data_IF_606056479153
#
_entry.id   IF_606056479153
#
_cell.length_a   1.000
_cell.length_b   1.000
_cell.length_c   1.000
_cell.angle_alpha   90.00
_cell.angle_beta   90.00
_cell.angle_gamma   90.00
#
_symmetry.space_group_name_H-M   'P 1'
#
loop_
_entity.id
_entity.type
_entity.pdbx_description
1 polymer ?
#
# COMPACT_ATOMS: atom_id res chain seq x y z
N UNK A 1 -82.87 35.83 65.28
CA UNK A 1 -82.63 34.90 64.69
C UNK A 1 -80.95 35.38 63.64
N UNK A 2 -80.25 34.86 64.07
CA UNK A 2 -78.85 34.60 63.31
C UNK A 2 -79.01 34.52 61.67
N UNK A 3 -77.97 35.38 61.70
CA UNK A 3 -78.03 35.14 59.93
C UNK A 3 -76.94 36.07 59.23
N UNK A 4 -75.64 35.40 59.05
CA UNK A 4 -74.49 35.52 58.92
C UNK A 4 -74.20 35.33 57.14
N UNK A 5 -74.09 36.98 56.80
CA UNK A 5 -73.66 37.14 55.52
C UNK A 5 -72.17 36.87 54.82
N UNK A 6 -71.32 35.35 54.76
CA UNK A 6 -70.44 35.53 53.97
C UNK A 6 -69.94 36.02 52.71
N UNK A 7 -68.93 36.55 52.73
CA UNK A 7 -67.99 37.57 51.73
C UNK A 7 -68.00 36.41 50.64
N UNK A 8 -68.80 37.04 49.25
CA UNK A 8 -67.98 36.10 48.34
C UNK A 8 -66.94 36.24 47.37
N UNK A 9 -66.02 37.25 47.87
CA UNK A 9 -65.03 37.57 47.35
C UNK A 9 -63.46 36.62 47.72
N UNK A 10 -63.81 35.36 48.56
CA UNK A 10 -62.60 34.86 48.74
C UNK A 10 -62.17 33.62 48.17
N UNK A 11 -63.55 32.75 47.41
CA UNK A 11 -63.56 31.85 46.71
C UNK A 11 -62.97 32.35 45.08
N UNK A 12 -63.78 33.33 44.52
CA UNK A 12 -63.17 33.86 43.11
C UNK A 12 -61.70 33.60 43.25
N UNK A 13 -61.25 34.02 43.85
CA UNK A 13 -59.72 34.67 44.31
C UNK A 13 -58.90 33.32 44.69
N UNK A 14 -59.20 32.15 45.49
CA UNK A 14 -58.45 30.96 45.23
C UNK A 14 -58.66 30.32 43.79
N UNK A 15 -59.97 30.12 43.47
CA UNK A 15 -60.36 29.71 42.00
C UNK A 15 -59.08 30.39 41.03
N UNK A 16 -59.04 31.72 41.00
CA UNK A 16 -58.36 32.52 39.90
C UNK A 16 -56.82 32.35 40.22
N UNK A 17 -56.43 31.77 41.59
CA UNK A 17 -55.05 31.71 41.94
C UNK A 17 -54.97 30.12 41.41
N UNK A 18 -55.54 29.05 41.70
CA UNK A 18 -55.13 27.68 41.68
C UNK A 18 -55.23 27.47 39.75
N UNK A 19 -56.33 27.72 38.97
CA UNK A 19 -56.15 28.18 37.24
C UNK A 19 -54.67 28.82 36.90
N UNK A 20 -54.56 29.70 37.51
CA UNK A 20 -52.78 30.05 37.10
C UNK A 20 -52.19 29.52 37.62
N UNK A 21 -51.64 28.75 38.74
CA UNK A 21 -50.89 27.94 39.06
C UNK A 21 -50.81 26.89 37.82
N UNK A 22 -52.12 26.10 37.74
CA UNK A 22 -52.29 25.17 36.80
C UNK A 22 -51.89 24.82 35.65
N UNK A 23 -52.15 26.41 34.97
CA UNK A 23 -51.62 26.79 33.38
C UNK A 23 -49.93 27.17 33.46
N UNK A 24 -49.06 27.53 34.82
CA UNK A 24 -47.63 27.64 35.04
C UNK A 24 -46.90 26.18 35.01
N UNK A 25 -48.05 25.07 35.57
CA UNK A 25 -47.09 23.98 35.85
C UNK A 25 -47.28 22.77 33.97
N UNK A 26 -48.37 23.33 33.75
CA UNK A 26 -48.79 22.89 32.22
C UNK A 26 -47.56 23.22 31.51
N UNK A 27 -47.57 24.81 31.35
CA UNK A 27 -46.30 25.36 30.75
C UNK A 27 -44.55 24.83 31.11
N UNK A 28 -44.17 24.17 32.24
CA UNK A 28 -43.23 24.22 32.57
C UNK A 28 -43.13 22.39 32.52
N UNK A 29 -43.93 21.83 32.37
CA UNK A 29 -44.09 20.29 32.20
C UNK A 29 -44.11 20.19 30.48
N UNK A 30 -44.49 21.28 29.41
CA UNK A 30 -44.49 21.14 28.46
C UNK A 30 -43.46 21.98 28.03
N UNK A 31 -42.35 22.82 28.56
CA UNK A 31 -40.77 22.85 28.35
C UNK A 31 -40.26 21.60 28.70
N UNK A 32 -40.02 21.28 29.72
CA UNK A 32 -39.86 19.78 30.47
C UNK A 32 -38.98 19.20 29.28
N UNK A 33 -40.70 18.67 28.81
CA UNK A 33 -40.37 17.52 27.67
C UNK A 33 -40.21 17.94 26.20
N UNK A 34 -40.03 19.18 25.63
CA UNK A 34 -39.37 19.92 25.00
C UNK A 34 -37.87 19.55 24.92
N UNK A 35 -37.23 19.71 26.17
CA UNK A 35 -36.23 19.94 26.71
C UNK A 35 -35.71 18.76 26.53
N UNK A 36 -36.42 17.66 27.07
CA UNK A 36 -35.95 16.06 26.80
C UNK A 36 -35.74 15.71 25.29
N UNK A 37 -36.61 16.35 24.21
CA UNK A 37 -36.55 15.79 22.98
C UNK A 37 -35.74 16.48 22.49
N UNK A 38 -34.93 17.62 22.50
CA UNK A 38 -34.02 18.60 21.80
C UNK A 38 -32.76 17.56 22.40
N UNK A 39 -32.73 17.37 24.22
CA UNK A 39 -31.49 16.60 23.86
C UNK A 39 -31.25 15.26 23.56
N UNK A 40 -32.50 14.55 23.71
CA UNK A 40 -32.80 13.53 22.94
C UNK A 40 -32.48 13.71 21.38
N UNK A 41 -32.59 14.43 20.33
CA UNK A 41 -32.01 15.00 19.11
C UNK A 41 -30.41 15.44 19.37
N UNK A 42 -29.80 15.83 19.96
CA UNK A 42 -28.21 16.38 20.42
C UNK A 42 -27.89 14.78 20.71
N UNK A 43 -28.14 13.95 21.00
CA UNK A 43 -27.65 12.84 21.82
C UNK A 43 -27.21 12.18 20.23
N UNK A 44 -28.10 12.24 19.78
CA UNK A 44 -28.81 11.17 18.69
C UNK A 44 -27.40 11.34 17.50
N UNK A 45 -27.52 12.65 17.35
CA UNK A 45 -26.09 13.69 16.23
C UNK A 45 -25.04 13.41 16.88
N UNK A 46 -25.05 14.00 17.91
CA UNK A 46 -23.60 13.30 18.91
C UNK A 46 -23.14 11.89 18.50
N UNK A 47 -23.68 10.85 18.86
CA UNK A 47 -23.49 9.59 18.44
C UNK A 47 -23.46 9.27 17.12
N UNK A 48 -24.28 9.70 16.06
CA UNK A 48 -23.81 9.90 14.25
C UNK A 48 -22.65 10.27 14.32
N UNK A 49 -22.45 11.42 14.93
CA UNK A 49 -21.22 11.92 14.25
C UNK A 49 -20.02 11.13 14.83
N UNK A 50 -19.90 10.69 16.23
CA UNK A 50 -19.34 9.51 16.57
C UNK A 50 -18.88 8.52 15.64
N UNK A 51 -19.93 7.64 15.54
CA UNK A 51 -20.15 6.62 14.84
C UNK A 51 -18.86 6.88 13.44
N UNK A 52 -19.67 8.17 12.52
CA UNK A 52 -19.14 8.39 11.25
C UNK A 52 -17.20 9.02 11.46
N UNK A 53 -17.33 9.45 12.50
CA UNK A 53 -15.92 9.91 13.02
C UNK A 53 -14.74 8.41 12.95
N UNK A 54 -15.33 7.43 13.85
CA UNK A 54 -15.03 6.09 14.52
C UNK A 54 -14.80 5.62 13.20
N UNK A 55 -15.65 5.49 11.98
CA UNK A 55 -14.99 4.81 10.75
C UNK A 55 -14.37 5.73 10.06
N UNK A 56 -14.54 6.56 9.53
CA UNK A 56 -13.25 7.76 9.08
C UNK A 56 -11.91 6.95 9.10
N UNK A 57 -11.41 7.24 10.95
CA UNK A 57 -10.69 7.40 11.36
C UNK A 57 -10.26 5.88 11.32
N UNK A 58 -10.82 4.56 11.82
CA UNK A 58 -10.86 3.39 11.18
C UNK A 58 -10.48 2.84 9.58
N UNK A 59 -10.97 3.77 8.75
CA UNK A 59 -10.58 3.70 7.19
C UNK A 59 -9.01 4.67 6.97
N UNK A 60 -9.00 5.84 7.16
CA UNK A 60 -7.27 6.03 7.45
C UNK A 60 -6.75 5.44 7.93
N UNK A 61 -7.06 4.71 9.05
CA UNK A 61 -5.12 3.92 10.03
C UNK A 61 -5.47 2.63 8.78
N UNK A 62 -6.40 1.84 8.62
CA UNK A 62 -6.39 0.64 7.38
C UNK A 62 -5.63 1.36 6.32
N UNK A 63 -5.51 2.42 5.54
CA UNK A 63 -5.00 2.94 4.24
C UNK A 63 -3.67 2.83 4.81
N UNK A 64 -3.15 3.53 5.60
CA UNK A 64 -1.98 3.72 6.02
C UNK A 64 -1.52 2.39 6.31
N UNK A 65 -1.69 1.49 7.59
CA UNK A 65 -1.07 0.11 7.57
C UNK A 65 -1.11 -0.65 6.67
N UNK A 66 -2.03 -0.29 5.89
CA UNK A 66 -1.48 -1.52 4.32
C UNK A 66 -0.24 -0.87 3.58
N UNK A 67 -0.68 0.85 3.47
CA UNK A 67 0.33 1.34 2.58
C UNK A 67 1.75 1.54 2.67
N UNK A 68 2.07 0.86 4.05
CA UNK A 68 3.61 1.08 4.93
C UNK A 68 4.19 -0.80 4.59
N UNK A 69 3.28 -1.62 4.02
CA UNK A 69 3.36 -2.95 3.80
C UNK A 69 4.24 -2.92 2.50
N UNK A 70 4.92 -3.68 2.09
CA UNK A 70 5.36 -4.11 0.87
C UNK A 70 3.39 -4.13 -0.13
N UNK A 71 4.04 -3.93 -1.80
CA UNK A 71 3.04 -4.32 -2.48
C UNK A 71 2.78 -5.49 -2.54
N UNK A 72 2.96 -6.19 -2.76
CA UNK A 72 3.77 -7.98 -3.01
C UNK A 72 4.30 -8.52 -2.18
N UNK A 73 4.54 -9.36 -1.48
CA UNK A 73 5.96 -9.97 -0.45
C UNK A 73 6.32 -11.13 -1.29
N UNK A 74 5.63 -11.72 -2.11
CA UNK A 74 5.67 -12.77 -3.19
C UNK A 74 6.53 -12.18 -4.42
N UNK A 75 6.29 -11.50 -4.60
CA UNK A 75 6.72 -10.45 -5.93
C UNK A 75 7.76 -9.96 -6.25
N UNK A 76 9.15 -10.78 -6.72
CA UNK A 76 9.82 -10.36 -6.85
C UNK A 76 10.44 -9.91 -8.16
N UNK A 77 9.81 -9.82 -8.86
CA UNK A 77 10.48 -9.18 -10.45
C UNK A 77 10.72 -7.75 -10.55
N UNK A 78 12.08 -7.53 -10.73
CA UNK A 78 12.23 -6.55 -10.76
C UNK A 78 11.51 -5.71 -12.38
N UNK A 79 11.31 -4.23 -11.79
CA UNK A 79 10.39 -3.24 -12.98
C UNK A 79 11.08 -2.21 -13.26
N UNK A 80 11.59 -1.91 -14.05
CA UNK A 80 12.43 -0.71 -14.61
C UNK A 80 11.12 0.67 -14.12
N UNK A 81 11.54 1.20 -13.30
CA UNK A 81 11.02 2.60 -12.70
C UNK A 81 12.31 3.97 -13.30
N UNK A 82 11.50 4.71 -14.22
CA UNK A 82 12.12 6.33 -14.52
C UNK A 82 11.83 7.76 -13.35
N UNK A 83 12.58 8.14 -12.59
CA UNK A 83 12.67 9.44 -11.63
C UNK A 83 13.15 10.29 -12.53
N UNK A 84 12.51 11.31 -13.11
CA UNK A 84 12.85 12.39 -13.79
C UNK A 84 13.26 13.19 -12.77
N UNK A 85 14.18 14.13 -13.69
CA UNK A 85 15.45 15.50 -12.48
C UNK A 85 14.06 16.28 -12.19
N UNK A 86 14.49 16.92 -10.78
CA UNK A 86 13.44 18.04 -10.41
C UNK A 86 12.24 17.08 -9.74
N UNK A 87 11.92 15.68 -9.73
CA UNK A 87 10.87 15.60 -9.06
C UNK A 87 10.67 15.43 -8.06
N UNK A 88 9.44 15.89 -6.99
CA UNK A 88 9.23 16.00 -5.66
C UNK A 88 8.99 14.86 -5.36
N UNK A 89 9.27 14.58 -3.98
CA UNK A 89 8.38 13.32 -3.05
C UNK A 89 7.37 12.87 -3.66
N UNK A 90 6.29 13.59 -3.72
CA UNK A 90 4.91 13.72 -4.33
C UNK A 90 4.84 12.70 -6.22
N UNK A 91 5.59 13.47 -6.66
CA UNK A 91 5.91 12.72 -8.04
C UNK A 91 6.61 11.35 -8.24
N UNK A 92 7.66 11.16 -7.28
CA UNK A 92 8.42 9.86 -6.89
C UNK A 92 6.92 8.91 -6.63
N UNK A 93 6.32 9.12 -5.49
CA UNK A 93 5.25 8.77 -4.84
C UNK A 93 4.10 8.11 -6.33
N UNK A 94 3.90 9.03 -6.78
CA UNK A 94 3.12 9.03 -7.98
C UNK A 94 3.84 7.80 -9.56
N UNK A 95 4.66 8.04 -9.44
CA UNK A 95 5.52 7.35 -10.20
C UNK A 95 5.43 5.30 -9.96
N UNK A 96 6.24 5.57 -8.89
CA UNK A 96 5.95 4.17 -7.78
C UNK A 96 4.41 3.40 -7.83
N UNK A 97 3.82 4.45 -7.83
CA UNK A 97 2.32 3.55 -7.44
C UNK A 97 1.54 3.03 -8.76
N UNK A 98 1.93 3.85 -9.98
CA UNK A 98 1.71 4.04 -11.27
C UNK A 98 2.25 2.68 -11.99
N UNK A 99 3.64 2.83 -11.51
CA UNK A 99 4.33 1.47 -12.22
C UNK A 99 4.40 0.59 -11.13
N UNK A 100 3.57 0.04 -10.27
CA UNK A 100 3.04 -1.09 -9.37
C UNK A 100 4.37 -1.26 -8.46
N UNK A 101 5.27 -0.12 -7.77
CA UNK A 101 5.71 -0.66 -7.19
C UNK A 101 5.32 -0.79 -5.67
N UNK A 102 4.37 0.39 -5.48
CA UNK A 102 4.18 0.55 -4.16
C UNK A 102 2.71 0.95 -4.45
N UNK A 103 1.89 0.65 -2.98
CA UNK A 103 0.43 0.92 -2.72
C UNK A 103 0.08 1.99 -3.05
N UNK A 104 0.50 2.75 -2.54
CA UNK A 104 0.29 4.46 -2.30
C UNK A 104 1.60 5.46 -2.20
N UNK A 105 1.12 6.31 -3.70
CA UNK A 105 2.09 7.20 -3.48
C UNK A 105 2.04 8.36 -2.35
N UNK A 106 0.95 8.50 -1.85
CA UNK A 106 0.31 9.06 -0.49
C UNK A 106 1.15 8.71 0.76
N UNK A 107 1.24 7.40 0.84
CA UNK A 107 1.78 7.06 2.31
C UNK A 107 3.17 7.25 1.85
N UNK A 108 3.91 6.84 0.72
CA UNK A 108 5.67 7.05 0.35
C UNK A 108 5.72 8.34 0.21
N UNK A 109 5.36 9.43 0.06
CA UNK A 109 4.93 10.94 0.62
C UNK A 109 5.27 11.23 1.82
N UNK A 110 4.15 10.90 2.75
CA UNK A 110 4.40 11.29 4.07
C UNK A 110 5.19 10.54 4.36
N UNK A 111 5.58 9.26 4.09
CA UNK A 111 6.50 8.19 4.91
C UNK A 111 8.12 8.76 4.85
N UNK A 112 8.20 9.31 3.52
CA UNK A 112 9.60 10.01 3.53
C UNK A 112 9.83 11.19 4.14
N UNK A 113 8.84 11.91 4.36
CA UNK A 113 9.00 12.83 5.18
C UNK A 113 9.04 12.95 6.85
N UNK A 114 8.51 11.92 7.25
CA UNK A 114 7.98 11.53 8.59
C UNK A 114 9.96 10.73 9.15
N UNK A 115 10.06 10.14 8.40
CA UNK A 115 11.36 9.44 7.78
C UNK A 115 12.82 10.25 7.91
N UNK A 116 12.56 11.75 7.49
CA UNK A 116 13.49 12.30 6.61
C UNK A 116 14.22 11.98 5.76
N UNK A 117 14.14 11.20 4.56
CA UNK A 117 14.36 10.59 4.11
C UNK A 117 13.94 11.72 2.54
N UNK A 118 15.62 12.33 2.23
CA UNK A 118 15.76 13.04 1.22
C UNK A 118 17.05 13.31 0.44
N UNK A 119 16.86 13.65 -0.50
CA UNK A 119 18.06 13.98 -1.40
C UNK A 119 17.91 13.29 -2.69
N UNK A 120 16.69 12.45 -2.83
CA UNK A 120 16.21 11.56 -3.91
C UNK A 120 17.08 11.65 -5.34
N UNK A 121 18.04 11.14 -5.71
CA UNK A 121 18.29 11.04 -7.22
C UNK A 121 16.99 11.18 -8.34
N UNK A 122 17.84 11.30 -9.43
CA UNK A 122 17.03 11.28 -10.77
C UNK A 122 17.59 10.19 -11.41
N UNK A 123 16.89 9.23 -12.15
CA UNK A 123 17.29 8.41 -12.91
C UNK A 123 16.58 6.98 -12.90
N UNK A 124 17.22 5.68 -14.12
CA UNK A 124 16.38 4.69 -13.52
C UNK A 124 16.89 3.71 -12.61
N UNK A 125 15.73 2.92 -12.19
CA UNK A 125 15.46 2.20 -11.06
C UNK A 125 15.24 0.69 -11.30
N UNK A 126 16.14 -0.16 -10.75
CA UNK A 126 15.18 -1.48 -10.83
C UNK A 126 14.76 -1.62 -9.28
N UNK A 127 13.25 -2.08 -9.27
CA UNK A 127 12.58 -1.85 -7.99
C UNK A 127 12.02 -3.21 -8.13
N UNK A 128 11.12 -4.14 -7.10
CA UNK A 128 10.65 -5.07 -6.85
C UNK A 128 9.49 -4.45 -6.08
N UNK A 129 8.14 -5.03 -6.22
CA UNK A 129 6.71 -5.36 -5.42
C UNK A 129 6.90 -5.35 -4.14
N UNK A 130 7.84 -6.45 -3.59
CA UNK A 130 8.29 -6.85 -2.62
C UNK A 130 9.30 -6.05 -1.65
N UNK A 131 9.41 -4.87 -2.40
CA UNK A 131 10.37 -4.26 -1.38
C UNK A 131 9.28 -3.48 -0.47
N UNK A 132 10.52 -2.83 1.00
CA UNK A 132 9.92 -2.02 1.54
C UNK A 132 10.04 -0.86 0.84
N UNK A 133 9.46 0.31 1.92
CA UNK A 133 9.42 1.82 1.46
C UNK A 133 10.87 2.43 1.88
N UNK A 134 11.64 1.38 3.31
CA UNK A 134 12.83 1.65 3.39
C UNK A 134 13.73 1.72 2.31
N UNK A 135 13.84 0.50 1.79
CA UNK A 135 14.80 -0.21 0.78
C UNK A 135 14.58 0.94 -0.28
N UNK A 136 13.46 0.72 -1.04
CA UNK A 136 13.02 1.98 -2.10
C UNK A 136 13.59 3.05 -1.59
N UNK A 137 13.15 3.92 -0.75
CA UNK A 137 14.08 5.02 -0.45
C UNK A 137 15.57 4.87 -0.56
N UNK A 138 16.53 4.51 0.28
CA UNK A 138 17.37 4.34 0.37
C UNK A 138 17.84 4.06 -1.16
N UNK A 139 17.04 3.51 -1.73
CA UNK A 139 17.61 3.10 -3.41
C UNK A 139 17.85 4.31 -4.26
N UNK A 140 17.16 5.19 -4.29
CA UNK A 140 16.36 6.25 -4.54
C UNK A 140 17.46 7.31 -4.12
N UNK A 141 18.27 7.27 -3.16
CA UNK A 141 18.97 8.16 -2.53
C UNK A 141 20.36 7.84 -3.00
N UNK A 142 20.82 6.31 -3.25
CA UNK A 142 22.03 6.06 -4.18
C UNK A 142 22.27 6.44 -5.11
N UNK A 143 20.87 6.56 -5.89
CA UNK A 143 21.50 7.34 -7.11
C UNK A 143 20.72 6.32 -8.12
N UNK A 144 20.16 6.51 -9.60
CA UNK A 144 19.86 5.94 -10.65
C UNK A 144 20.82 5.62 -11.70
N UNK A 145 20.74 4.70 -12.31
CA UNK A 145 21.33 4.45 -13.69
C UNK A 145 20.99 6.20 -14.81
N UNK A 146 22.10 6.51 -15.23
CA UNK A 146 21.61 7.63 -16.36
C UNK A 146 21.04 7.14 -17.51
N UNK A 147 20.83 5.67 -17.80
CA UNK A 147 20.26 5.08 -19.17
C UNK A 147 19.26 4.03 -18.53
N UNK A 148 17.92 3.93 -19.64
CA UNK A 148 17.16 2.49 -19.01
C UNK A 148 18.39 1.11 -19.05
N UNK A 149 19.02 0.61 -17.85
CA UNK A 149 19.26 -0.65 -18.08
C UNK A 149 18.04 -1.53 -18.16
N UNK A 150 18.17 -2.59 -19.51
CA UNK A 150 17.38 -3.61 -19.45
C UNK A 150 17.17 -4.19 -18.03
N UNK A 151 16.11 -4.55 -17.77
CA UNK A 151 15.81 -5.69 -16.28
C UNK A 151 17.09 -6.49 -16.59
N UNK A 152 17.61 -6.64 -15.96
CA UNK A 152 18.80 -7.97 -15.59
C UNK A 152 18.39 -9.25 -15.42
N UNK A 153 17.49 -9.59 -17.06
CA UNK A 153 17.90 -10.66 -17.25
C UNK A 153 19.50 -10.47 -16.83
N UNK A 154 20.02 -10.94 -15.38
CA UNK A 154 21.09 -11.35 -15.25
C UNK A 154 22.12 -11.41 -16.43
N UNK A 155 23.13 -10.31 -16.50
CA UNK A 155 24.61 -10.54 -17.47
C UNK A 155 25.20 -11.42 -16.86
N UNK A 156 25.33 -13.16 -17.15
CA UNK A 156 26.63 -13.73 -16.89
C UNK A 156 27.42 -13.73 -17.61
N UNK A 157 28.40 -13.42 -17.24
CA UNK A 157 29.70 -13.69 -17.82
C UNK A 157 30.56 -14.48 -18.20
N UNK A 158 30.50 -15.56 -18.80
CA UNK A 158 31.34 -17.03 -18.86
C UNK A 158 32.32 -16.35 -19.60
N UNK A 159 33.70 -16.49 -18.92
CA UNK A 159 35.05 -16.17 -19.52
C UNK A 159 35.33 -17.77 -20.59
N UNK A 160 36.46 -16.90 -21.53
CA UNK A 160 36.49 -18.45 -22.15
C UNK A 160 37.36 -19.52 -21.36
N UNK A 161 36.91 -20.71 -21.49
CA UNK A 161 38.03 -22.09 -20.72
C UNK A 161 37.14 -22.70 -19.88
N UNK A 162 36.16 -21.77 -19.45
CA UNK A 162 35.39 -22.18 -18.45
C UNK A 162 34.89 -23.44 -18.34
N UNK A 163 34.70 -24.64 -17.71
CA UNK A 163 34.13 -25.89 -17.93
C UNK A 163 32.87 -25.56 -17.22
N UNK A 164 31.67 -26.68 -17.64
CA UNK A 164 30.47 -26.61 -17.19
C UNK A 164 30.39 -26.42 -15.81
N UNK A 165 31.40 -27.27 -15.01
CA UNK A 165 30.75 -26.62 -13.71
C UNK A 165 31.33 -25.46 -12.71
N UNK A 166 32.27 -24.44 -13.06
CA UNK A 166 32.32 -23.31 -13.20
C UNK A 166 31.24 -22.52 -13.67
N UNK A 167 30.98 -22.82 -15.26
CA UNK A 167 29.72 -22.31 -15.29
C UNK A 167 28.30 -21.96 -14.67
N UNK A 168 28.24 -23.60 -13.92
CA UNK A 168 27.22 -24.21 -13.15
C UNK A 168 26.93 -22.90 -11.96
N UNK A 169 28.31 -23.00 -11.11
CA UNK A 169 28.95 -22.02 -10.02
C UNK A 169 28.82 -21.02 -10.28
N UNK A 170 29.06 -20.32 -11.31
CA UNK A 170 29.02 -18.73 -11.95
C UNK A 170 27.64 -18.41 -12.01
N UNK A 171 26.38 -19.10 -12.34
CA UNK A 171 25.12 -18.90 -12.73
C UNK A 171 24.13 -19.45 -11.68
N UNK A 172 24.51 -19.89 -10.64
CA UNK A 172 24.14 -20.11 -9.11
C UNK A 172 24.60 -18.98 -8.77
N UNK A 173 25.92 -18.35 -8.49
CA UNK A 173 26.24 -17.46 -8.27
C UNK A 173 25.50 -15.77 -8.27
N UNK A 174 25.24 -15.78 -9.56
CA UNK A 174 24.46 -14.79 -10.13
C UNK A 174 22.65 -14.80 -10.13
N UNK A 175 22.22 -15.94 -10.32
CA UNK A 175 20.73 -16.22 -10.12
C UNK A 175 20.10 -16.17 -8.79
N UNK A 176 20.89 -17.06 -8.09
CA UNK A 176 20.51 -17.77 -6.67
C UNK A 176 19.83 -19.07 -6.98
N UNK A 177 19.76 -19.73 -8.38
CA UNK A 177 19.57 -21.04 -8.45
C UNK A 177 20.23 -21.88 -8.00
N UNK A 178 20.16 -23.42 -7.75
CA UNK A 178 20.90 -24.10 -7.56
C UNK A 178 21.64 -24.81 -8.22
N UNK A 179 23.05 -24.83 -8.06
CA UNK A 179 23.98 -25.45 -8.97
C UNK A 179 23.82 -26.74 -9.57
N UNK A 180 23.32 -28.05 -8.83
CA UNK A 180 22.50 -29.07 -9.42
C UNK A 180 21.67 -28.83 -10.26
N UNK A 181 20.79 -28.25 -9.79
CA UNK A 181 19.60 -28.13 -10.75
C UNK A 181 20.15 -27.67 -12.26
N UNK A 182 21.15 -26.72 -12.30
CA UNK A 182 21.59 -26.47 -13.58
C UNK A 182 22.47 -27.39 -14.11
N UNK A 183 23.13 -28.52 -13.26
CA UNK A 183 23.71 -29.53 -14.27
C UNK A 183 22.94 -30.48 -14.35
N UNK A 184 21.84 -30.97 -13.67
CA UNK A 184 20.90 -32.06 -14.02
C UNK A 184 20.24 -31.09 -15.56
N UNK A 185 19.84 -30.21 -15.32
CA UNK A 185 19.20 -29.80 -16.80
C UNK A 185 20.04 -29.96 -18.20
N UNK A 186 21.38 -29.60 -18.32
CA UNK A 186 22.60 -29.86 -18.74
C UNK A 186 22.59 -31.12 -19.17
N UNK A 187 22.30 -31.97 -18.03
CA UNK A 187 22.22 -33.62 -19.02
C UNK A 187 21.06 -33.73 -19.13
N UNK A 188 19.93 -33.42 -19.15
CA UNK A 188 18.73 -33.76 -20.23
C UNK A 188 18.38 -33.72 -20.80
N UNK A 189 18.44 -35.10 -22.05
CA UNK A 189 18.21 -35.22 -23.39
C UNK A 189 17.32 -34.96 -23.61
N UNK A 190 16.07 -34.59 -22.94
CA UNK A 190 14.43 -34.23 -23.26
C UNK A 190 14.60 -32.61 -23.98
N UNK A 191 15.44 -31.86 -22.93
CA UNK A 191 15.68 -30.71 -22.59
C UNK A 191 16.70 -30.17 -24.48
N UNK A 192 17.85 -30.85 -24.62
CA UNK A 192 18.47 -30.76 -25.63
C UNK A 192 17.74 -30.73 -26.65
N UNK A 193 16.96 -31.97 -26.96
CA UNK A 193 16.33 -32.25 -27.81
C UNK A 193 14.97 -31.17 -28.34
N UNK A 194 14.53 -30.17 -27.49
CA UNK A 194 13.71 -29.01 -27.61
C UNK A 194 14.66 -28.50 -27.94
N UNK A 195 16.20 -27.63 -27.51
CA UNK A 195 16.70 -26.88 -28.10
C UNK A 195 17.25 -27.20 -29.21
N UNK A 196 17.69 -28.39 -29.92
CA UNK A 196 17.79 -28.65 -31.51
C UNK A 196 16.52 -28.26 -32.34
N UNK A 197 15.52 -28.55 -31.72
CA UNK A 197 14.41 -28.32 -32.66
C UNK A 197 13.92 -26.63 -32.60
N UNK A 198 14.80 -25.69 -31.97
CA UNK A 198 13.98 -24.44 -31.75
C UNK A 198 15.14 -23.29 -32.37
N UNK A 199 16.70 -23.71 -31.95
CA UNK A 199 17.64 -23.33 -32.68
C UNK A 199 18.44 -24.39 -33.52
N UNK A 200 18.20 -24.83 -34.61
CA UNK A 200 18.69 -25.82 -36.00
C UNK A 200 19.89 -25.12 -36.48
N UNK A 201 19.81 -23.87 -36.74
CA UNK A 201 21.20 -23.23 -36.80
C UNK A 201 22.40 -23.73 -36.11
N UNK A 202 22.24 -23.17 -34.82
CA UNK A 202 23.03 -23.39 -33.37
C UNK A 202 23.71 -24.76 -33.58
N UNK A 203 22.75 -25.49 -33.41
CA UNK A 203 23.33 -27.09 -33.40
C UNK A 203 23.83 -27.69 -34.46
N UNK A 204 23.83 -26.92 -35.72
CA UNK A 204 24.61 -27.29 -36.95
C UNK A 204 25.73 -26.49 -36.30
N UNK A 205 26.15 -25.40 -35.93
CA UNK A 205 27.48 -25.08 -35.73
C UNK A 205 28.41 -25.57 -34.26
N UNK A 206 27.17 -26.42 -33.51
CA UNK A 206 28.22 -26.95 -31.97
C UNK A 206 28.66 -28.47 -32.90
N UNK A 207 27.96 -28.84 -33.61
CA UNK A 207 27.55 -30.14 -33.91
C UNK A 207 29.28 -30.56 -35.39
N UNK A 208 29.61 -29.21 -36.11
CA UNK A 208 30.45 -28.93 -36.70
C UNK A 208 31.88 -28.60 -35.57
N UNK A 209 31.57 -27.69 -34.65
CA UNK A 209 32.59 -26.77 -33.84
C UNK A 209 33.23 -28.67 -32.90
N UNK A 210 32.43 -29.33 -32.98
CA UNK A 210 32.81 -31.08 -31.78
C UNK A 210 33.37 -31.86 -32.99
N UNK A 211 33.08 -31.65 -34.68
CA UNK A 211 33.50 -32.58 -35.45
C UNK A 211 35.09 -32.25 -35.99
N UNK A 212 34.97 -30.90 -36.17
CA UNK A 212 36.28 -29.90 -36.38
C UNK A 212 37.62 -29.81 -35.91
N UNK A 213 36.67 -29.60 -34.33
CA UNK A 213 37.99 -28.88 -33.46
C UNK A 213 38.11 -29.73 -31.87
N UNK A 214 37.58 -31.12 -32.34
CA UNK A 214 37.93 -31.63 -31.40
C UNK A 214 37.33 -31.94 -29.76
N UNK A 215 36.45 -30.94 -29.25
CA UNK A 215 35.90 -30.40 -28.29
C UNK A 215 34.97 -31.43 -27.89
N UNK A 216 35.36 -32.48 -26.75
CA UNK A 216 34.25 -33.14 -26.22
C UNK A 216 33.93 -32.31 -24.91
N UNK A 217 32.54 -32.27 -24.76
CA UNK A 217 31.84 -31.24 -23.75
C UNK A 217 31.47 -32.64 -22.88
#
# INVERSE_FOLDING_TARGET
MSGNKQHPSKDKKEASKAATADIIDKRRNLRKKEDKIVRKIILVIALTLLIIGGFLGFTVYRYVDSGLKPLDKSDDQLVQVEIPSGSSNKQIGEILEKDNIIKSGIVFNYYTKFKNLTGFQAGYYQLAPNMTLDEIGKQLQEGGTSEPTKVADGKIAIPEGYDIDQIAERVAKVTGKDKKEFLDLVNDETFFNRIRQKSPILYRWVMNAVRYEGYRW
#
